data_IF_133360856837
#
_entry.id   IF_133360856837
#
_cell.length_a   1.000
_cell.length_b   1.000
_cell.length_c   1.000
_cell.angle_alpha   90.00
_cell.angle_beta   90.00
_cell.angle_gamma   90.00
#
_symmetry.space_group_name_H-M   'P 1'
#
loop_
_entity.id
_entity.type
_entity.pdbx_description
1 polymer ?
#
# COMPACT_ATOMS: atom_id res chain seq x y z
N UNK A 1 -56.36 -68.13 64.64
CA UNK A 1 -56.37 -67.70 66.11
C UNK A 1 -54.81 -66.88 66.03
N UNK A 2 -54.87 -65.54 66.30
CA UNK A 2 -53.87 -64.27 66.19
C UNK A 2 -53.49 -63.89 65.29
N UNK A 3 -53.21 -62.38 64.93
CA UNK A 3 -53.62 -61.24 65.43
C UNK A 3 -53.16 -60.28 64.44
N UNK A 4 -54.23 -59.24 63.92
CA UNK A 4 -53.71 -57.65 64.25
C UNK A 4 -52.02 -57.25 63.92
N UNK A 5 -52.40 -55.99 63.12
CA UNK A 5 -52.68 -54.91 61.79
C UNK A 5 -51.67 -53.94 61.54
N UNK A 6 -51.71 -52.67 61.27
CA UNK A 6 -51.50 -51.40 61.01
C UNK A 6 -49.57 -51.47 60.48
N UNK A 7 -49.21 -50.60 59.18
CA UNK A 7 -49.57 -49.18 59.73
C UNK A 7 -48.79 -48.91 57.82
N UNK A 8 -49.43 -48.08 57.12
CA UNK A 8 -49.06 -46.89 56.40
C UNK A 8 -49.10 -47.32 54.65
N UNK A 9 -50.11 -46.29 54.11
CA UNK A 9 -50.11 -46.23 52.61
C UNK A 9 -48.60 -45.14 52.93
N UNK A 10 -48.02 -45.26 51.38
CA UNK A 10 -47.18 -43.80 50.71
C UNK A 10 -47.53 -44.75 49.15
N UNK A 11 -47.92 -43.63 48.29
CA UNK A 11 -47.67 -43.04 47.19
C UNK A 11 -47.59 -43.65 46.46
N UNK A 12 -48.77 -43.89 45.08
CA UNK A 12 -48.30 -44.67 43.44
C UNK A 12 -46.95 -43.24 43.09
N UNK A 13 -45.37 -43.84 42.78
CA UNK A 13 -44.76 -42.87 42.16
C UNK A 13 -44.26 -43.62 41.00
N UNK A 14 -45.40 -43.12 40.25
CA UNK A 14 -45.09 -42.54 38.56
C UNK A 14 -43.50 -42.67 37.91
N UNK A 15 -42.79 -43.57 38.19
CA UNK A 15 -41.50 -43.66 37.93
C UNK A 15 -41.08 -42.78 36.25
N UNK A 16 -41.13 -41.60 36.28
CA UNK A 16 -41.23 -40.81 35.00
C UNK A 16 -39.52 -40.99 34.69
N UNK A 17 -39.49 -42.22 33.87
CA UNK A 17 -37.96 -41.84 33.28
C UNK A 17 -38.34 -42.31 31.94
N UNK A 18 -38.44 -41.25 31.17
CA UNK A 18 -38.42 -41.36 29.60
C UNK A 18 -38.08 -40.14 28.46
N UNK A 19 -37.82 -39.02 29.68
CA UNK A 19 -37.75 -37.91 28.62
C UNK A 19 -36.36 -37.26 28.55
N UNK A 20 -35.42 -37.47 29.20
CA UNK A 20 -34.06 -37.44 29.28
C UNK A 20 -33.13 -37.90 28.67
N UNK A 21 -33.10 -39.13 27.58
CA UNK A 21 -32.50 -39.75 26.95
C UNK A 21 -32.78 -40.02 25.58
N UNK A 22 -33.86 -39.26 25.08
CA UNK A 22 -34.22 -38.82 23.93
C UNK A 22 -33.46 -36.97 23.43
N UNK A 23 -33.37 -36.78 24.35
CA UNK A 23 -33.10 -34.91 24.71
C UNK A 23 -31.58 -34.95 24.03
N UNK A 24 -30.93 -35.76 24.90
CA UNK A 24 -29.38 -35.86 25.09
C UNK A 24 -28.83 -36.03 23.39
N UNK A 25 -29.80 -37.06 23.63
CA UNK A 25 -29.18 -38.11 21.76
C UNK A 25 -29.83 -37.36 21.14
N UNK A 26 -30.59 -36.43 20.70
CA UNK A 26 -30.57 -35.27 19.81
C UNK A 26 -30.20 -34.34 19.67
N UNK A 27 -29.59 -33.72 21.15
CA UNK A 27 -28.79 -32.49 21.34
C UNK A 27 -27.36 -32.66 20.65
N UNK A 28 -26.78 -34.22 21.22
CA UNK A 28 -25.46 -35.05 20.43
C UNK A 28 -25.81 -35.16 18.37
N UNK A 29 -26.64 -35.40 18.19
CA UNK A 29 -27.21 -35.66 17.21
C UNK A 29 -27.00 -34.04 15.84
N UNK A 30 -27.66 -33.06 16.58
CA UNK A 30 -27.62 -31.44 15.98
C UNK A 30 -25.98 -30.46 16.29
N UNK A 31 -25.45 -30.91 17.06
CA UNK A 31 -24.38 -30.29 17.77
C UNK A 31 -23.14 -31.15 16.31
N UNK A 32 -23.43 -32.44 15.98
CA UNK A 32 -22.37 -33.19 15.09
C UNK A 32 -23.15 -32.52 13.54
N UNK A 33 -24.34 -32.46 13.55
CA UNK A 33 -24.83 -32.13 12.13
C UNK A 33 -24.49 -30.63 12.38
N UNK A 34 -23.96 -29.95 13.10
CA UNK A 34 -23.84 -28.45 12.94
C UNK A 34 -22.26 -28.41 12.89
N UNK A 35 -21.55 -28.78 13.67
CA UNK A 35 -20.17 -29.00 13.03
C UNK A 35 -19.56 -30.03 12.27
N UNK A 36 -20.68 -30.78 11.27
CA UNK A 36 -20.25 -31.10 9.72
C UNK A 36 -20.82 -29.78 8.64
N UNK A 37 -21.51 -28.71 9.32
CA UNK A 37 -22.20 -27.73 8.33
C UNK A 37 -21.00 -26.81 8.47
N UNK A 38 -21.01 -26.42 9.25
CA UNK A 38 -19.30 -25.52 9.24
C UNK A 38 -18.42 -26.23 9.05
N UNK A 39 -17.78 -27.35 9.57
CA UNK A 39 -16.43 -28.09 8.31
C UNK A 39 -17.19 -27.75 7.17
N UNK A 40 -17.92 -28.24 6.48
CA UNK A 40 -18.46 -28.13 4.81
C UNK A 40 -18.40 -26.78 4.73
N UNK A 41 -18.97 -25.78 5.27
CA UNK A 41 -19.04 -24.09 4.94
C UNK A 41 -17.00 -24.06 5.02
N UNK A 42 -16.34 -24.54 5.88
CA UNK A 42 -15.18 -23.87 5.56
C UNK A 42 -14.49 -24.88 4.09
N UNK A 43 -14.72 -26.19 4.01
CA UNK A 43 -13.75 -26.52 2.95
C UNK A 43 -14.42 -25.67 1.39
N UNK A 44 -15.75 -25.80 1.29
CA UNK A 44 -16.36 -24.19 0.75
C UNK A 44 -15.21 -23.07 0.17
N UNK A 45 -15.46 -22.70 1.68
CA UNK A 45 -14.28 -21.32 1.95
C UNK A 45 -13.12 -21.67 1.25
N UNK A 46 -12.45 -22.50 1.73
CA UNK A 46 -11.09 -22.88 0.93
C UNK A 46 -10.98 -22.93 -0.21
N UNK A 47 -11.94 -23.85 -0.60
CA UNK A 47 -12.74 -23.72 -2.46
C UNK A 47 -12.10 -22.67 -3.41
N UNK A 48 -12.89 -21.54 -2.79
CA UNK A 48 -13.15 -20.38 -3.24
C UNK A 48 -12.31 -19.74 -3.16
N UNK A 49 -11.04 -19.46 -2.25
CA UNK A 49 -10.18 -18.72 -1.74
C UNK A 49 -8.57 -19.00 -2.85
N UNK A 50 -8.72 -20.57 -3.04
CA UNK A 50 -8.28 -20.83 -4.05
C UNK A 50 -8.23 -20.72 -5.23
N UNK A 51 -9.23 -20.58 -5.75
CA UNK A 51 -9.10 -20.79 -7.16
C UNK A 51 -9.47 -18.74 -7.41
N UNK A 52 -9.76 -17.85 -6.59
CA UNK A 52 -9.54 -16.45 -6.43
C UNK A 52 -8.00 -16.21 -6.32
N UNK A 53 -7.24 -17.14 -5.43
CA UNK A 53 -5.77 -16.76 -5.34
C UNK A 53 -4.82 -16.81 -6.86
N UNK A 54 -5.45 -18.25 -7.22
CA UNK A 54 -5.27 -18.48 -8.57
C UNK A 54 -5.45 -17.52 -9.27
N UNK A 55 -6.54 -16.98 -10.23
CA UNK A 55 -7.11 -15.54 -10.40
C UNK A 55 -5.99 -14.71 -10.00
N UNK A 56 -6.22 -14.13 -8.94
CA UNK A 56 -5.29 -13.16 -8.46
C UNK A 56 -3.64 -13.23 -8.68
N UNK A 57 -3.22 -14.48 -8.90
CA UNK A 57 -1.66 -14.53 -9.36
C UNK A 57 -1.74 -14.70 -10.72
N UNK A 58 -2.40 -14.72 -11.73
CA UNK A 58 -2.67 -15.09 -12.86
C UNK A 58 -2.83 -13.38 -14.15
N UNK A 59 -3.68 -12.41 -13.06
CA UNK A 59 -4.30 -11.83 -13.57
C UNK A 59 -3.90 -10.31 -12.64
N UNK A 60 -4.25 -10.54 -11.47
CA UNK A 60 -3.90 -9.02 -11.14
C UNK A 60 -2.88 -8.11 -11.62
N UNK A 61 -3.60 -7.10 -11.95
CA UNK A 61 -2.18 -5.86 -12.54
C UNK A 61 -2.11 -4.94 -11.09
N UNK A 62 -2.62 -4.88 -10.55
CA UNK A 62 -1.78 -3.87 -9.69
C UNK A 62 -0.55 -5.03 -8.28
N UNK A 63 -0.53 -5.98 -8.37
CA UNK A 63 0.41 -6.85 -7.81
C UNK A 63 1.36 -6.82 -9.02
N UNK A 64 1.44 -6.96 -10.38
CA UNK A 64 2.10 -6.09 -10.96
C UNK A 64 3.20 -5.13 -11.25
N UNK A 65 2.14 -4.17 -11.34
CA UNK A 65 2.89 -2.63 -11.12
C UNK A 65 3.40 -2.85 -9.46
N UNK A 66 3.04 -3.09 -8.49
CA UNK A 66 3.55 -3.13 -6.95
C UNK A 66 4.69 -3.60 -7.13
N UNK A 67 5.21 -5.17 -7.60
CA UNK A 67 6.07 -5.70 -8.21
C UNK A 67 7.22 -5.18 -8.70
N UNK A 68 6.41 -4.62 -10.09
CA UNK A 68 7.25 -3.87 -11.00
C UNK A 68 8.12 -2.68 -10.64
N UNK A 69 7.21 -1.55 -9.53
CA UNK A 69 8.19 -0.53 -8.84
C UNK A 69 8.73 -0.74 -7.79
N UNK A 70 8.49 -1.67 -6.81
CA UNK A 70 9.67 -2.64 -6.20
C UNK A 70 11.40 -2.74 -7.07
N UNK A 71 10.85 -3.28 -8.02
CA UNK A 71 12.56 -3.83 -8.90
C UNK A 71 13.21 -2.83 -9.00
N UNK A 72 12.17 -1.63 -9.84
CA UNK A 72 12.72 -0.52 -10.15
C UNK A 72 13.18 0.58 -9.62
N UNK A 73 12.52 0.89 -8.09
CA UNK A 73 13.10 1.53 -7.41
C UNK A 73 14.15 1.55 -6.45
N UNK A 74 14.33 -0.24 -6.54
CA UNK A 74 15.44 -1.10 -5.59
C UNK A 74 17.03 -0.22 -6.35
N UNK A 75 16.87 -0.22 -7.80
CA UNK A 75 18.00 0.27 -8.83
C UNK A 75 18.16 1.41 -8.31
N UNK A 76 17.58 2.55 -7.92
CA UNK A 76 17.23 3.96 -7.62
C UNK A 76 17.91 4.07 -6.42
N UNK A 77 17.16 3.43 -5.46
CA UNK A 77 17.33 3.41 -4.11
C UNK A 77 18.70 2.90 -3.57
N UNK A 78 20.03 1.97 -4.55
CA UNK A 78 20.91 1.61 -4.30
C UNK A 78 22.24 2.32 -4.73
N UNK A 79 21.72 3.15 -5.72
CA UNK A 79 22.42 4.12 -6.44
C UNK A 79 22.18 5.44 -5.72
N UNK A 80 21.39 5.58 -4.95
CA UNK A 80 21.21 7.01 -4.48
C UNK A 80 21.63 7.37 -3.13
N UNK A 81 21.08 6.29 -2.67
CA UNK A 81 22.07 5.64 -1.10
C UNK A 81 23.25 6.30 -0.70
N UNK A 82 24.26 5.93 -2.19
CA UNK A 82 25.77 6.42 -1.54
C UNK A 82 25.84 7.50 -1.87
N UNK A 83 25.20 8.54 -2.46
CA UNK A 83 25.51 9.72 -2.21
C UNK A 83 24.25 10.19 -1.41
N UNK A 84 23.69 9.62 -0.21
CA UNK A 84 22.44 10.30 0.78
C UNK A 84 21.72 10.33 0.67
N UNK A 85 21.29 10.41 -1.21
CA UNK A 85 19.31 11.15 -1.81
C UNK A 85 18.75 9.51 -1.96
N UNK A 86 17.12 9.90 -2.02
CA UNK A 86 16.16 9.07 -1.63
C UNK A 86 15.70 9.29 -3.37
N UNK A 87 14.90 8.39 -3.83
CA UNK A 87 14.24 8.54 -4.92
C UNK A 87 13.27 9.68 -4.90
N UNK A 88 12.26 9.48 -3.85
CA UNK A 88 11.32 11.10 -3.99
C UNK A 88 11.82 12.37 -3.91
N UNK A 89 13.49 12.04 -2.80
CA UNK A 89 13.90 13.90 -2.45
C UNK A 89 14.64 14.37 -4.48
N UNK A 90 14.91 13.41 -4.69
CA UNK A 90 15.22 13.52 -6.10
C UNK A 90 14.36 14.31 -7.19
N UNK A 91 13.14 13.42 -6.82
CA UNK A 91 12.04 14.09 -7.59
C UNK A 91 11.30 15.28 -7.05
N UNK A 92 11.09 15.60 -6.09
CA UNK A 92 11.23 16.87 -5.27
C UNK A 92 11.88 17.91 -5.86
N UNK A 93 13.77 17.71 -5.81
CA UNK A 93 14.67 18.14 -6.06
C UNK A 93 14.48 19.46 -7.85
N UNK A 94 13.74 17.58 -8.34
CA UNK A 94 13.91 17.86 -9.73
C UNK A 94 12.60 18.98 -10.15
N UNK A 95 11.46 18.99 -9.67
CA UNK A 95 10.61 19.91 -9.13
C UNK A 95 10.87 21.37 -8.86
N UNK A 96 11.66 21.29 -8.31
CA UNK A 96 11.70 22.72 -7.48
C UNK A 96 13.35 23.72 -8.20
N UNK A 97 13.89 22.41 -8.96
CA UNK A 97 14.83 23.14 -9.82
C UNK A 97 14.59 23.65 -11.06
N UNK A 98 12.87 23.13 -11.60
CA UNK A 98 12.35 23.36 -12.61
C UNK A 98 11.66 24.65 -12.59
N UNK A 99 11.17 24.77 -11.09
CA UNK A 99 10.23 25.80 -11.14
C UNK A 99 11.01 27.40 -11.25
N UNK A 100 10.04 28.44 -11.74
CA UNK A 100 10.33 29.83 -11.84
C UNK A 100 10.33 30.26 -10.46
N UNK A 101 10.03 29.55 -9.20
CA UNK A 101 9.90 30.19 -8.05
C UNK A 101 9.60 29.34 -7.00
N UNK A 102 9.08 30.18 -5.63
CA UNK A 102 8.55 29.01 -4.69
C UNK A 102 7.62 28.38 -4.65
N UNK A 103 7.44 26.75 -4.26
CA UNK A 103 6.32 26.04 -4.57
C UNK A 103 5.65 25.43 -3.33
N UNK A 104 4.62 25.25 -3.46
CA UNK A 104 3.66 25.17 -1.96
C UNK A 104 3.66 23.32 -2.45
N UNK A 105 3.71 22.76 -0.98
CA UNK A 105 4.09 21.56 -0.71
C UNK A 105 2.97 20.44 -1.37
N UNK A 106 1.61 21.34 -1.14
CA UNK A 106 0.22 20.63 -1.75
C UNK A 106 0.35 20.48 -3.45
N UNK A 107 0.92 21.71 -4.14
CA UNK A 107 1.42 21.22 -5.54
C UNK A 107 2.56 20.18 -5.64
N UNK A 108 3.62 19.95 -5.24
CA UNK A 108 4.67 18.68 -4.88
C UNK A 108 3.67 17.56 -5.08
N UNK A 109 2.98 17.81 -3.90
CA UNK A 109 2.33 16.29 -4.42
C UNK A 109 1.34 16.10 -5.07
N UNK A 110 0.31 16.59 -5.44
CA UNK A 110 -0.42 16.81 -6.72
C UNK A 110 0.48 16.23 -7.98
N UNK A 111 1.78 17.33 -8.18
CA UNK A 111 2.24 17.01 -9.17
C UNK A 111 3.59 15.75 -9.82
N UNK A 112 4.12 15.58 -8.48
CA UNK A 112 4.37 14.01 -8.24
C UNK A 112 3.85 12.92 -7.99
N UNK A 113 2.39 13.12 -7.90
CA UNK A 113 1.54 12.24 -7.52
C UNK A 113 1.96 11.09 -6.16
N UNK A 114 2.27 11.93 -5.28
CA UNK A 114 2.81 11.92 -3.69
C UNK A 114 1.77 11.71 -3.00
N UNK A 115 1.42 11.10 -1.54
CA UNK A 115 0.89 11.11 -0.49
C UNK A 115 1.47 12.51 -0.08
N UNK A 116 0.38 13.24 0.71
CA UNK A 116 0.82 14.62 1.31
C UNK A 116 2.23 14.59 2.58
N UNK A 117 2.19 13.19 3.27
CA UNK A 117 2.57 12.79 4.04
C UNK A 117 4.05 12.75 4.16
N UNK A 118 3.86 11.64 2.82
CA UNK A 118 5.61 11.82 2.20
C UNK A 118 6.06 12.74 1.72
N UNK A 119 5.37 13.78 1.12
CA UNK A 119 6.03 15.60 0.80
C UNK A 119 6.56 16.12 2.13
N UNK A 120 5.69 16.00 3.12
CA UNK A 120 5.62 16.84 4.12
C UNK A 120 7.12 16.02 4.84
N UNK A 121 7.31 14.72 5.04
CA UNK A 121 8.60 14.26 5.79
C UNK A 121 9.51 14.36 4.78
N UNK A 122 9.75 14.65 3.47
CA UNK A 122 11.24 14.59 2.72
C UNK A 122 11.67 15.98 2.88
N UNK A 123 10.31 17.12 3.02
CA UNK A 123 10.71 18.44 3.04
C UNK A 123 11.57 18.95 4.26
N UNK A 124 10.74 18.12 5.38
CA UNK A 124 11.27 18.56 6.88
C UNK A 124 12.62 18.13 6.80
N UNK A 125 13.06 16.36 6.46
CA UNK A 125 14.29 16.22 6.34
C UNK A 125 15.34 17.19 5.41
N UNK A 126 14.81 17.58 4.44
CA UNK A 126 15.70 18.02 3.29
C UNK A 126 16.23 19.72 3.81
N UNK A 127 14.85 20.16 5.03
CA UNK A 127 15.21 21.73 5.73
C UNK A 127 16.41 21.73 6.14
N UNK A 128 16.32 20.31 7.31
CA UNK A 128 17.43 19.98 8.12
C UNK A 128 18.99 19.87 8.17
N UNK A 129 18.54 19.08 6.61
CA UNK A 129 20.27 19.00 5.70
C UNK A 129 20.39 20.12 4.78
N UNK A 130 20.16 21.37 5.09
CA UNK A 130 19.81 22.82 4.14
C UNK A 130 19.67 23.10 2.51
N UNK A 131 19.15 22.02 1.84
CA UNK A 131 18.52 21.97 0.91
C UNK A 131 17.46 22.63 0.36
N UNK A 132 16.49 22.67 1.29
CA UNK A 132 15.54 23.58 0.75
C UNK A 132 15.41 24.87 2.04
N UNK A 133 14.98 25.70 1.32
CA UNK A 133 14.60 26.89 2.62
C UNK A 133 12.84 27.19 2.39
N UNK A 134 12.12 26.98 3.46
CA UNK A 134 10.74 28.00 3.54
C UNK A 134 10.89 29.12 3.44
N UNK A 135 9.47 29.43 2.47
CA UNK A 135 9.42 31.03 2.26
C UNK A 135 7.87 31.20 2.83
N UNK A 136 7.48 32.07 3.67
CA UNK A 136 6.63 32.76 4.05
C UNK A 136 4.74 33.51 2.38
N UNK A 137 4.05 33.05 2.64
CA UNK A 137 4.26 33.27 0.77
C UNK A 137 2.51 33.54 1.34
N UNK A 138 1.99 33.94 2.47
CA UNK A 138 0.73 34.62 3.26
C UNK A 138 1.44 35.43 4.47
N UNK A 139 0.70 36.84 4.63
CA UNK A 139 0.37 37.34 5.94
C UNK A 139 -0.15 36.82 6.91
N UNK A 140 -1.00 35.56 6.85
CA UNK A 140 -1.85 34.85 7.79
C UNK A 140 -0.50 33.48 7.99
N UNK A 141 0.60 33.33 7.78
CA UNK A 141 1.27 31.92 8.25
C UNK A 141 0.79 30.79 7.55
N UNK A 142 -0.02 30.97 6.94
CA UNK A 142 -1.10 29.72 6.54
C UNK A 142 -0.70 29.39 5.21
N UNK A 143 0.04 30.04 4.27
CA UNK A 143 0.79 29.28 3.35
C UNK A 143 2.54 29.71 3.23
N UNK A 144 2.88 28.43 3.05
CA UNK A 144 4.27 27.94 3.12
C UNK A 144 4.44 27.33 1.87
N UNK A 145 5.57 27.88 1.50
CA UNK A 145 6.50 27.60 0.12
C UNK A 145 7.92 27.34 0.15
N UNK A 146 8.24 26.36 -0.43
CA UNK A 146 9.73 25.54 -0.62
C UNK A 146 10.57 26.44 -1.90
N UNK A 147 11.60 26.73 -1.80
CA UNK A 147 12.19 27.07 -2.81
C UNK A 147 13.59 26.43 -2.59
N UNK A 148 14.32 25.52 -3.61
CA UNK A 148 15.28 24.94 -3.35
C UNK A 148 16.68 25.80 -2.76
N UNK A 149 17.54 25.44 -2.25
CA UNK A 149 18.71 26.41 -1.45
C UNK A 149 20.15 25.73 -2.51
N UNK A 150 21.16 26.41 -2.37
CA UNK A 150 22.41 26.21 -3.12
C UNK A 150 22.70 25.29 -2.43
N UNK A 151 23.02 24.89 -1.21
CA UNK A 151 23.35 23.40 -1.15
C UNK A 151 22.12 22.32 -1.69
N UNK A 152 21.08 22.37 -1.65
CA UNK A 152 20.35 21.48 -2.67
C UNK A 152 20.67 21.41 -3.81
N UNK A 153 20.77 22.54 -4.66
CA UNK A 153 21.39 22.66 -6.13
C UNK A 153 22.50 21.03 -5.99
N UNK A 154 24.01 21.97 -5.13
CA UNK A 154 25.18 21.25 -4.82
C UNK A 154 24.79 19.46 -5.18
N UNK A 155 24.16 18.99 -3.64
CA UNK A 155 23.55 17.52 -3.69
C UNK A 155 22.68 16.94 -4.65
N UNK A 156 21.76 17.74 -5.43
CA UNK A 156 21.32 17.22 -7.03
C UNK A 156 22.49 16.93 -7.98
N UNK A 157 23.13 17.81 -8.04
CA UNK A 157 24.27 17.42 -9.10
C UNK A 157 24.95 16.74 -8.61
N UNK A 158 25.93 16.31 -7.21
CA UNK A 158 26.46 15.41 -6.69
C UNK A 158 25.96 13.52 -7.21
N UNK A 159 24.36 13.60 -6.96
CA UNK A 159 23.73 12.25 -7.37
C UNK A 159 24.16 11.67 -9.01
N UNK A 160 24.87 12.69 -10.18
CA UNK A 160 24.32 12.74 -11.33
C UNK A 160 24.90 11.54 -11.90
N UNK A 161 25.97 10.86 -11.40
CA UNK A 161 26.65 9.67 -11.56
C UNK A 161 25.69 8.44 -11.42
N UNK A 162 25.53 8.21 -10.12
CA UNK A 162 24.69 7.19 -9.49
C UNK A 162 23.34 7.40 -10.21
N UNK A 163 22.30 8.88 -10.65
CA UNK A 163 21.18 8.27 -11.31
C UNK A 163 21.18 8.07 -12.25
N UNK A 164 22.31 8.40 -13.26
CA UNK A 164 22.74 7.87 -14.41
C UNK A 164 23.19 6.57 -14.90
N UNK A 165 23.69 6.29 -13.68
CA UNK A 165 24.26 4.37 -13.92
C UNK A 165 22.63 3.79 -13.35
N UNK A 166 22.05 3.90 -12.77
CA UNK A 166 20.81 3.60 -12.24
C UNK A 166 19.68 3.54 -13.52
N UNK A 167 19.52 4.71 -14.13
CA UNK A 167 18.64 4.96 -15.09
C UNK A 167 19.29 4.10 -16.09
N UNK A 168 20.13 3.95 -16.77
CA UNK A 168 20.85 2.66 -17.58
C UNK A 168 20.94 1.55 -17.19
N UNK A 169 20.85 1.09 -15.86
CA UNK A 169 20.44 0.08 -15.23
C UNK A 169 19.14 -0.72 -15.56
N UNK A 170 18.10 0.31 -15.05
CA UNK A 170 16.89 0.43 -15.44
C UNK A 170 16.38 0.18 -16.54
N UNK A 171 16.93 0.83 -17.20
CA UNK A 171 16.60 1.22 -18.85
C UNK A 171 16.69 -0.30 -19.64
N UNK A 172 18.17 -0.89 -19.37
CA UNK A 172 18.38 -1.82 -19.80
C UNK A 172 17.32 -3.35 -19.51
N UNK A 173 17.65 -2.77 -17.83
CA UNK A 173 16.25 -4.19 -17.42
C UNK A 173 14.84 -4.06 -17.88
N UNK A 174 14.28 -2.94 -18.18
CA UNK A 174 13.07 -2.70 -18.76
C UNK A 174 12.72 -3.18 -20.28
N UNK A 175 13.67 -2.60 -21.01
CA UNK A 175 13.42 -2.69 -22.51
C UNK A 175 13.83 -1.13 -23.23
N UNK A 176 14.24 -0.87 -24.15
CA UNK A 176 13.95 0.41 -25.51
C UNK A 176 12.81 0.83 -25.25
N UNK A 177 11.20 0.30 -25.25
CA UNK A 177 10.40 0.39 -24.84
C UNK A 177 9.35 1.36 -23.77
N UNK A 178 10.47 0.48 -22.63
CA UNK A 178 9.79 1.22 -21.89
C UNK A 178 9.74 2.49 -21.16
N UNK A 179 9.95 3.87 -21.37
CA UNK A 179 10.29 5.10 -21.26
C UNK A 179 8.60 5.31 -22.10
N UNK A 180 8.65 5.09 -23.35
CA UNK A 180 7.66 5.20 -24.28
C UNK A 180 5.79 4.47 -23.81
N UNK A 181 6.47 3.51 -23.61
CA UNK A 181 5.41 2.95 -23.07
C UNK A 181 4.68 3.46 -21.25
N UNK A 182 4.89 3.77 -20.69
CA UNK A 182 4.83 4.50 -19.22
C UNK A 182 4.76 5.60 -19.65
N UNK A 183 5.07 6.59 -20.41
CA UNK A 183 4.28 8.17 -20.57
C UNK A 183 3.18 7.67 -21.25
N UNK A 184 2.71 6.59 -22.12
CA UNK A 184 1.42 6.31 -22.61
C UNK A 184 0.59 6.22 -21.30
N UNK A 185 0.95 5.10 -20.66
CA UNK A 185 0.29 4.36 -19.38
C UNK A 185 -0.32 6.00 -18.63
N UNK A 186 0.58 6.71 -18.79
CA UNK A 186 0.41 7.91 -17.56
C UNK A 186 -0.25 8.84 -18.10
N UNK A 187 0.23 9.76 -19.21
CA UNK A 187 -0.74 9.99 -20.62
C UNK A 187 -2.40 10.15 -20.36
N UNK A 188 -2.82 8.60 -20.73
CA UNK A 188 -4.04 8.33 -20.39
C UNK A 188 -4.51 8.15 -19.13
N UNK A 189 -3.91 8.77 -17.90
CA UNK A 189 -4.26 9.19 -17.04
C UNK A 189 -4.29 10.64 -16.61
N UNK A 190 -3.43 11.47 -17.18
CA UNK A 190 -3.16 12.59 -17.50
C UNK A 190 -4.25 13.81 -18.39
N UNK A 191 -5.01 13.07 -18.84
CA UNK A 191 -6.17 13.55 -19.88
C UNK A 191 -7.23 13.59 -18.95
N UNK A 192 -7.20 12.63 -18.05
CA UNK A 192 -8.43 12.30 -17.22
C UNK A 192 -8.79 13.64 -15.52
N UNK A 193 -7.48 13.87 -15.61
CA UNK A 193 -7.51 14.86 -13.88
C UNK A 193 -6.82 15.90 -14.41
N UNK A 194 -6.51 16.71 -15.54
CA UNK A 194 -6.12 17.78 -15.85
C UNK A 194 -4.51 18.19 -15.35
N UNK A 195 -4.17 16.75 -15.22
CA UNK A 195 -2.14 16.87 -15.02
C UNK A 195 -1.50 17.11 -16.29
N UNK A 196 -0.94 17.88 -16.34
CA UNK A 196 0.41 18.04 -17.13
C UNK A 196 1.39 16.71 -16.96
N UNK A 197 1.37 16.52 -18.04
CA UNK A 197 2.73 15.18 -18.46
C UNK A 197 4.09 16.39 -18.10
N UNK A 198 5.03 15.44 -17.57
CA UNK A 198 6.06 15.55 -16.99
C UNK A 198 6.81 15.92 -18.32
N UNK A 199 6.98 17.27 -19.10
CA UNK A 199 7.66 17.31 -20.14
C UNK A 199 9.12 16.21 -20.18
N UNK A 200 8.42 15.73 -21.25
CA UNK A 200 10.27 14.77 -21.83
C UNK A 200 10.96 15.22 -21.97
N UNK A 201 12.22 14.91 -21.36
CA UNK A 201 13.76 15.36 -21.45
C UNK A 201 14.16 15.26 -22.85
N UNK A 202 14.41 16.86 -23.48
CA UNK A 202 15.36 16.81 -24.79
C UNK A 202 16.16 16.17 -24.33
N UNK A 203 16.87 15.33 -24.90
CA UNK A 203 18.02 14.49 -24.75
C UNK A 203 19.36 15.72 -25.35
N UNK A 204 19.71 16.04 -24.27
CA UNK A 204 21.14 16.53 -24.37
C UNK A 204 22.37 16.21 -25.30
N UNK A 205 21.87 16.07 -27.01
CA UNK A 205 23.16 15.71 -27.75
C UNK A 205 24.34 16.44 -26.93
N UNK A 206 25.68 15.41 -26.14
CA UNK A 206 27.15 15.88 -25.91
C UNK A 206 27.95 16.09 -27.86
N UNK A 207 28.13 17.60 -27.48
CA UNK A 207 29.29 18.06 -28.45
C UNK A 207 30.13 17.35 -28.25
#
# INVERSE_FOLDING_TARGET
MLAMLEVLQIGRMSCRYTTTRSTLLQDDVAATQEASDIRGARIRQHAIADDLAEEVRGACLGMRVARLHRIVARVYEQALQTVGLSLPQMEILTELISATGPVRPAALAARLMLERSTVSRNLALMQKRGWVTVVETSPTGRAMSVTIADTGVAAFTSASTAWRSAQTSAATMLGPAAASMLDQWLDLYGHSTGFSAIRPHSAHEPS
#
